data_IF_973194113808
#
_entry.id   IF_973194113808
#
_cell.length_a   1.000
_cell.length_b   1.000
_cell.length_c   1.000
_cell.angle_alpha   90.00
_cell.angle_beta   90.00
_cell.angle_gamma   90.00
#
_symmetry.space_group_name_H-M   'P 1'
#
loop_
_entity.id
_entity.type
_entity.pdbx_description
1 polymer ?
#
# COMPACT_ATOMS: atom_id res chain seq x y z
N UNK A 1 7.02 15.82 5.71
CA UNK A 1 5.68 15.00 5.04
C UNK A 1 5.26 13.80 6.12
N UNK A 2 4.02 13.34 5.54
CA UNK A 2 3.34 12.43 5.81
C UNK A 2 3.05 10.88 4.84
N UNK A 3 3.31 9.80 5.37
CA UNK A 3 3.06 8.82 4.90
C UNK A 3 2.27 7.82 5.74
N UNK A 4 2.04 6.57 5.19
CA UNK A 4 1.64 5.11 5.96
C UNK A 4 2.90 4.90 6.15
N UNK A 5 3.64 4.18 7.32
CA UNK A 5 4.91 3.37 7.67
C UNK A 5 4.33 1.54 7.88
N UNK A 6 4.47 1.31 7.40
CA UNK A 6 4.72 -0.43 7.88
C UNK A 6 5.43 -1.01 8.88
N UNK A 7 4.83 -1.40 10.10
CA UNK A 7 5.84 -2.17 11.16
C UNK A 7 5.65 -3.36 11.10
N UNK A 8 6.67 -4.37 10.86
CA UNK A 8 6.27 -5.40 11.05
C UNK A 8 6.62 -6.26 13.12
N UNK A 9 5.99 -6.77 13.16
CA UNK A 9 6.35 -6.83 14.86
C UNK A 9 6.09 -8.36 14.85
N UNK A 10 6.70 -9.58 14.98
CA UNK A 10 6.78 -11.09 15.21
C UNK A 10 6.25 -10.79 13.45
N UNK A 11 5.06 -11.93 13.16
CA UNK A 11 4.44 -12.24 11.90
C UNK A 11 3.08 -11.31 11.52
N UNK A 12 2.95 -10.21 12.40
CA UNK A 12 1.73 -9.03 12.79
C UNK A 12 2.45 -7.87 11.80
N UNK A 13 1.36 -7.55 10.58
CA UNK A 13 1.61 -5.84 10.11
C UNK A 13 0.80 -5.09 11.08
N UNK A 14 1.75 -3.58 11.17
CA UNK A 14 0.77 -2.68 12.09
C UNK A 14 1.11 -1.61 11.16
N UNK A 15 0.24 -0.78 10.49
CA UNK A 15 0.09 0.53 9.72
C UNK A 15 0.28 1.89 10.57
N UNK A 16 1.02 2.45 10.85
CA UNK A 16 0.69 4.26 11.06
C UNK A 16 1.09 4.95 10.35
N UNK A 17 0.53 6.28 10.72
CA UNK A 17 0.56 7.26 9.98
C UNK A 17 1.82 8.12 10.61
N UNK A 18 2.78 8.32 9.95
CA UNK A 18 3.97 8.76 10.03
C UNK A 18 4.43 9.97 9.51
N UNK A 19 4.88 11.16 10.15
CA UNK A 19 5.51 12.58 9.71
C UNK A 19 6.83 12.28 9.88
N UNK A 20 7.42 12.92 8.62
CA UNK A 20 8.79 12.96 8.83
C UNK A 20 9.00 14.66 8.12
N UNK A 21 10.21 15.50 8.92
CA UNK A 21 10.73 16.54 8.70
C UNK A 21 12.78 16.63 9.04
N UNK A 22 13.46 17.20 7.31
CA UNK A 22 14.42 17.58 7.86
C UNK A 22 14.57 18.69 8.41
N UNK A 23 15.43 18.27 9.73
CA UNK A 23 16.23 19.44 10.33
C UNK A 23 18.20 19.78 10.26
N UNK A 24 18.05 20.49 8.80
CA UNK A 24 19.53 20.68 9.13
C UNK A 24 19.74 19.31 7.84
N UNK A 25 20.82 18.42 8.02
CA UNK A 25 20.67 17.29 7.32
C UNK A 25 20.61 16.62 7.89
N UNK A 26 20.13 16.59 9.39
CA UNK A 26 19.25 15.16 9.60
C UNK A 26 17.69 15.07 9.22
N UNK A 27 17.09 14.31 9.02
CA UNK A 27 15.29 13.50 8.77
C UNK A 27 14.93 12.63 10.18
N UNK A 28 14.28 13.39 10.85
CA UNK A 28 13.85 13.35 12.00
C UNK A 28 11.90 12.92 11.76
N UNK A 29 11.79 11.22 11.87
CA UNK A 29 10.66 10.44 11.88
C UNK A 29 9.85 10.31 12.96
N UNK A 30 8.94 11.16 13.04
CA UNK A 30 7.62 10.74 14.10
C UNK A 30 6.38 9.80 13.96
N UNK A 31 5.88 9.30 14.84
CA UNK A 31 4.33 8.31 14.40
C UNK A 31 3.26 9.25 14.87
N UNK A 32 2.54 9.79 14.12
CA UNK A 32 1.28 10.52 14.64
C UNK A 32 -0.04 9.69 14.60
N UNK A 33 -0.15 8.65 14.52
CA UNK A 33 -1.31 7.86 14.62
C UNK A 33 -1.38 6.28 14.26
N UNK A 34 -1.91 5.73 15.17
CA UNK A 34 -2.31 4.49 14.39
C UNK A 34 -3.03 4.08 13.15
N UNK A 35 -3.05 3.47 12.64
CA UNK A 35 -4.15 3.47 11.64
C UNK A 35 -4.61 1.71 11.36
N UNK A 36 -4.47 1.02 11.96
CA UNK A 36 -4.76 -0.24 11.72
C UNK A 36 -3.57 -1.65 11.76
N UNK A 37 -4.11 -3.00 11.76
CA UNK A 37 -2.91 -3.79 11.36
C UNK A 37 -3.63 -4.24 9.71
N UNK A 38 -4.60 -3.66 9.10
CA UNK A 38 -4.91 -4.62 7.49
C UNK A 38 -5.21 -2.84 6.98
N UNK A 39 -5.25 -3.18 5.42
CA UNK A 39 -5.69 -1.79 4.65
C UNK A 39 -6.85 -1.09 4.84
N UNK A 40 -8.00 -2.45 4.94
CA UNK A 40 -8.96 -1.58 4.95
C UNK A 40 -9.32 -0.47 6.56
N UNK A 41 -8.90 -1.50 7.50
CA UNK A 41 -8.48 -0.37 8.67
C UNK A 41 -7.78 0.94 8.36
N UNK A 42 -7.15 0.74 7.56
CA UNK A 42 -5.95 1.98 7.47
C UNK A 42 -6.88 3.15 6.49
N UNK A 43 -7.70 3.06 5.52
CA UNK A 43 -8.92 3.34 4.98
C UNK A 43 -9.75 4.48 5.78
N UNK A 44 -9.84 3.16 6.74
CA UNK A 44 -11.50 3.70 7.30
C UNK A 44 -10.65 4.86 8.78
N UNK A 45 -9.45 4.60 9.05
CA UNK A 45 -8.84 5.25 10.11
C UNK A 45 -8.15 6.79 9.38
N UNK A 46 -7.73 6.91 8.38
CA UNK A 46 -7.39 7.86 7.38
C UNK A 46 -8.11 9.06 7.80
N UNK A 47 -9.50 8.60 7.28
CA UNK A 47 -10.51 9.24 7.27
C UNK A 47 -11.31 10.01 8.91
N UNK A 48 -10.82 9.46 9.95
CA UNK A 48 -10.66 9.94 10.89
C UNK A 48 -10.19 10.82 12.17
N UNK A 49 -9.28 10.96 11.38
CA UNK A 49 -8.11 12.35 11.50
C UNK A 49 -8.42 13.37 11.26
N UNK A 50 -9.22 14.20 12.05
CA UNK A 50 -9.56 15.25 11.25
C UNK A 50 -8.40 16.13 11.28
N UNK A 51 -7.20 16.42 12.64
CA UNK A 51 -6.58 17.05 12.89
C UNK A 51 -5.01 16.40 12.02
N UNK A 52 -5.20 15.81 11.05
CA UNK A 52 -4.09 15.40 10.21
C UNK A 52 -4.79 15.63 8.53
N UNK A 53 -5.87 16.10 8.67
CA UNK A 53 -6.18 16.64 7.18
C UNK A 53 -5.80 16.91 5.93
N UNK A 54 -5.00 18.31 6.99
CA UNK A 54 -4.35 19.44 5.59
C UNK A 54 -3.04 18.46 5.37
N UNK A 55 -2.61 17.63 6.59
CA UNK A 55 -1.06 17.13 5.54
C UNK A 55 -1.53 15.75 4.92
N UNK A 56 -2.70 15.08 5.38
CA UNK A 56 -3.10 13.93 4.71
C UNK A 56 -3.34 14.08 3.41
N UNK A 57 -3.82 15.02 2.85
CA UNK A 57 -4.47 15.99 1.95
C UNK A 57 -3.25 16.53 0.86
N UNK A 58 -2.18 16.98 1.09
CA UNK A 58 -1.28 17.19 1.05
C UNK A 58 -0.32 16.17 0.16
N UNK A 59 -0.24 15.13 0.95
CA UNK A 59 0.72 13.98 0.57
C UNK A 59 -0.55 12.75 -0.11
N UNK A 60 -1.77 12.46 -0.61
CA UNK A 60 -2.74 12.17 -0.87
C UNK A 60 -2.28 11.46 -1.87
N UNK A 61 -1.71 11.93 -3.10
CA UNK A 61 -0.61 10.86 -4.11
C UNK A 61 0.29 9.52 -3.29
N UNK A 62 0.49 10.00 -2.50
CA UNK A 62 1.94 8.91 -1.89
C UNK A 62 0.75 8.00 -0.48
N UNK A 63 -0.07 8.82 -0.68
CA UNK A 63 -0.71 7.32 0.15
C UNK A 63 -1.92 7.11 -0.28
N UNK A 64 -2.10 7.53 -1.18
CA UNK A 64 -3.20 6.50 -2.14
C UNK A 64 -2.25 5.96 -3.01
N UNK A 65 -1.03 5.79 -3.80
CA UNK A 65 -0.61 4.93 -4.45
C UNK A 65 -0.20 3.71 -3.51
N UNK A 66 0.35 4.12 -2.13
CA UNK A 66 0.93 3.46 -1.26
C UNK A 66 -0.66 2.15 -1.06
N UNK A 67 -1.88 2.28 -0.57
CA UNK A 67 -2.99 1.97 -0.83
C UNK A 67 -3.24 1.24 -2.08
N UNK A 68 -3.10 1.17 -3.27
CA UNK A 68 -3.62 1.12 -4.20
C UNK A 68 -2.30 -0.47 -4.78
N UNK A 69 -1.26 0.25 -4.50
CA UNK A 69 0.25 -0.91 -4.52
C UNK A 69 -0.29 -1.70 -3.70
N UNK A 70 -1.03 -1.90 -2.76
CA UNK A 70 -0.69 -2.88 -1.59
C UNK A 70 -2.18 -3.86 -1.73
N UNK A 71 -3.64 -3.33 -2.64
CA UNK A 71 -4.67 -3.60 -2.73
C UNK A 71 -5.00 -4.80 -2.89
N UNK A 72 -4.12 -5.46 -4.00
CA UNK A 72 -3.92 -6.81 -4.46
C UNK A 72 -3.40 -7.90 -3.54
N UNK A 73 -2.59 -7.81 -3.06
CA UNK A 73 -2.16 -8.28 -2.41
C UNK A 73 -2.42 -8.65 -1.15
N UNK A 74 -2.94 -7.72 -0.20
CA UNK A 74 -3.94 -8.07 0.57
C UNK A 74 -5.04 -8.80 0.50
N UNK A 75 -5.74 -8.65 -0.66
CA UNK A 75 -6.78 -9.40 -1.28
C UNK A 75 -6.68 -10.87 -1.14
N UNK A 76 -5.55 -11.09 -1.96
CA UNK A 76 -4.61 -12.79 -1.31
C UNK A 76 -4.15 -13.26 -0.53
N UNK A 77 -3.88 -12.25 0.25
CA UNK A 77 -3.41 -12.70 1.63
C UNK A 77 -4.54 -13.28 2.54
N UNK A 78 -5.48 -12.12 2.12
CA UNK A 78 -7.03 -12.91 2.79
C UNK A 78 -7.51 -13.70 1.75
N UNK A 79 -6.98 -14.31 0.67
CA UNK A 79 -7.79 -15.66 -0.12
C UNK A 79 -6.85 -16.73 0.54
N UNK A 80 -7.52 -17.88 0.39
CA UNK A 80 -7.12 -19.17 1.15
C UNK A 80 -6.10 -19.71 -0.23
N UNK A 81 -5.30 -19.53 -0.72
CA UNK A 81 -4.37 -19.57 -2.01
C UNK A 81 -3.75 -20.93 -1.15
N UNK A 82 -3.18 -22.00 -2.38
CA UNK A 82 -2.80 -23.12 -1.60
C UNK A 82 -1.33 -22.86 -1.73
N UNK A 83 -0.51 -23.63 -1.26
CA UNK A 83 0.82 -23.27 -0.87
C UNK A 83 1.39 -23.93 -2.08
N UNK A 84 2.25 -23.09 -2.62
CA UNK A 84 3.37 -23.58 -3.69
C UNK A 84 4.63 -23.78 -3.33
N UNK A 85 5.56 -24.66 -3.89
CA UNK A 85 6.76 -25.46 -3.07
C UNK A 85 7.87 -24.26 -4.03
N UNK A 86 7.41 -24.45 -5.09
CA UNK A 86 8.31 -24.03 -5.92
C UNK A 86 8.46 -22.51 -6.01
N UNK A 87 7.15 -21.50 -5.66
CA UNK A 87 7.06 -20.33 -5.26
C UNK A 87 7.31 -19.30 -4.38
N UNK A 88 7.04 -20.54 -2.69
CA UNK A 88 7.66 -20.23 -1.54
C UNK A 88 6.72 -18.46 -1.22
N UNK A 89 7.81 -17.67 -0.74
CA UNK A 89 7.25 -16.09 -0.55
C UNK A 89 7.16 -15.22 -1.66
N UNK A 90 7.18 -15.52 -3.19
CA UNK A 90 6.88 -15.07 -4.13
C UNK A 90 5.29 -15.36 -4.65
N UNK A 91 4.39 -16.34 -4.31
CA UNK A 91 3.32 -16.74 -4.50
C UNK A 91 2.42 -15.35 -4.26
N UNK A 92 2.33 -15.06 -3.27
CA UNK A 92 1.37 -14.00 -2.72
C UNK A 92 2.04 -12.50 -3.45
N UNK A 93 2.59 -12.54 -4.19
CA UNK A 93 3.46 -11.47 -4.92
C UNK A 93 2.89 -11.84 -6.19
N UNK A 94 3.16 -13.10 -7.04
CA UNK A 94 2.25 -13.01 -8.42
C UNK A 94 0.99 -13.34 -8.39
N UNK A 95 0.68 -13.91 -7.48
CA UNK A 95 -0.98 -14.34 -7.20
C UNK A 95 -1.48 -12.48 -7.57
N UNK A 96 -0.81 -11.54 -7.05
CA UNK A 96 -1.54 -10.31 -6.35
C UNK A 96 -1.47 -9.43 -8.09
N UNK A 97 -0.06 -10.17 -8.79
CA UNK A 97 -0.11 -9.35 -9.75
C UNK A 97 -1.16 -10.06 -11.12
N UNK A 98 -1.72 -11.47 -10.61
CA UNK A 98 -2.25 -11.94 -11.83
C UNK A 98 -3.81 -11.55 -11.51
N UNK A 99 -4.08 -11.18 -10.03
CA UNK A 99 -5.20 -10.65 -10.04
C UNK A 99 -5.36 -9.26 -10.64
N UNK A 100 -4.33 -8.54 -10.22
CA UNK A 100 -4.85 -7.38 -11.17
C UNK A 100 -4.55 -6.81 -12.63
N UNK A 101 -3.72 -8.35 -13.35
CA UNK A 101 -3.86 -8.17 -14.52
C UNK A 101 -5.52 -8.58 -14.82
N UNK A 102 -5.58 -9.64 -14.65
CA UNK A 102 -7.26 -9.90 -15.19
C UNK A 102 -8.27 -9.28 -14.72
N UNK A 103 -8.12 -8.01 -13.38
CA UNK A 103 -9.25 -7.25 -12.88
C UNK A 103 -9.02 -5.96 -13.42
N UNK A 104 -8.08 -5.54 -14.26
CA UNK A 104 -7.66 -4.05 -14.31
C UNK A 104 -7.05 -4.31 -15.73
N UNK A 105 -5.89 -4.22 -15.93
CA UNK A 105 -5.32 -4.35 -17.19
C UNK A 105 -5.90 -4.73 -18.36
N UNK A 106 -6.45 -6.05 -18.06
CA UNK A 106 -7.34 -6.57 -19.23
C UNK A 106 -8.13 -6.07 -20.26
N UNK A 107 -9.23 -4.95 -19.06
CA UNK A 107 -10.45 -3.92 -19.33
C UNK A 107 -9.71 -2.55 -19.69
N UNK A 108 -8.41 -2.31 -19.84
CA UNK A 108 -7.94 -1.44 -20.04
C UNK A 108 -8.28 -0.95 -21.88
N UNK A 109 -8.24 0.26 -22.25
CA UNK A 109 -8.09 -0.04 -23.95
C UNK A 109 -6.65 0.31 -24.45
N UNK A 110 -6.57 -0.23 -25.54
CA UNK A 110 -5.01 -0.95 -26.51
C UNK A 110 -3.99 0.02 -26.31
N UNK A 111 -4.22 1.25 -26.36
CA UNK A 111 -3.12 2.52 -26.08
C UNK A 111 -2.52 2.67 -25.01
N UNK A 112 -3.57 2.40 -23.66
CA UNK A 112 -3.23 2.30 -22.74
C UNK A 112 -2.31 1.09 -22.21
N UNK A 113 -2.89 -0.03 -22.87
CA UNK A 113 -1.96 -1.09 -22.55
C UNK A 113 -0.32 -1.44 -23.37
N UNK A 114 -0.60 -0.86 -24.22
CA UNK A 114 0.71 -0.45 -25.10
C UNK A 114 1.86 0.40 -24.23
N UNK A 115 1.17 2.00 -23.83
CA UNK A 115 2.00 2.39 -23.08
C UNK A 115 2.62 1.77 -21.74
N UNK A 116 1.53 0.88 -20.75
CA UNK A 116 2.03 0.39 -19.74
C UNK A 116 3.50 -0.65 -19.73
N UNK A 117 3.03 -1.53 -21.38
CA UNK A 117 3.70 -2.66 -21.59
C UNK A 117 4.89 -2.16 -22.18
N UNK A 118 5.29 -0.89 -22.84
CA UNK A 118 6.79 0.05 -23.38
C UNK A 118 7.34 0.60 -22.42
N UNK A 119 6.81 1.07 -21.43
CA UNK A 119 7.66 1.64 -19.95
C UNK A 119 8.25 0.55 -18.66
N UNK A 120 7.78 -0.86 -19.27
CA UNK A 120 7.88 -2.08 -17.96
C UNK A 120 9.54 -2.81 -18.62
#
# INVERSE_FOLDING_TARGET
>A
MVYIYKKIIGNKEYYYLRASERKGTKVIAKDLAYLGDNLDEVKNNLTKLPQYNDQIRKTYKTIHNFLESNRYLEKIKQSKIKSDNFLGDKLFEIEACKLHYNKEFQHYDKLTKEEILVLS
#
